data_IF_283851396790
#
_entry.id   IF_283851396790
#
_cell.length_a   1.000
_cell.length_b   1.000
_cell.length_c   1.000
_cell.angle_alpha   90.00
_cell.angle_beta   90.00
_cell.angle_gamma   90.00
#
_symmetry.space_group_name_H-M   'P 1'
#
loop_
_entity.id
_entity.type
_entity.pdbx_description
1 polymer ?
#
# COMPACT_ATOMS: atom_id res chain seq x y z
N UNK A 1 -15.75 -2.15 -8.43
CA UNK A 1 -15.06 -1.25 -7.43
C UNK A 1 -16.01 -2.46 -6.41
N UNK A 2 -15.13 -2.43 -5.33
CA UNK A 2 -15.63 -3.66 -4.37
C UNK A 2 -15.66 -2.97 -2.96
N UNK A 3 -17.03 -3.17 -2.40
CA UNK A 3 -17.25 -1.98 -0.70
C UNK A 3 -16.39 -3.01 -0.02
N UNK A 4 -15.08 -2.14 0.68
CA UNK A 4 -14.93 -3.40 1.64
C UNK A 4 -15.47 -2.86 3.29
N UNK A 5 -15.70 -1.74 3.57
CA UNK A 5 -16.52 -1.09 4.66
C UNK A 5 -17.04 0.25 4.24
N UNK A 6 -18.53 -0.13 4.42
CA UNK A 6 -19.63 0.84 4.29
C UNK A 6 -19.00 1.76 4.16
N UNK A 7 -19.66 2.87 2.92
CA UNK A 7 -19.82 3.90 3.02
C UNK A 7 -17.95 4.47 3.52
N UNK A 8 -16.68 4.21 3.64
CA UNK A 8 -15.48 4.53 3.68
C UNK A 8 -14.75 3.89 3.34
N UNK A 9 -14.67 2.83 2.94
CA UNK A 9 -13.76 2.07 2.05
C UNK A 9 -13.77 1.82 0.79
N UNK A 10 -13.22 1.26 0.05
CA UNK A 10 -13.13 0.66 -1.49
C UNK A 10 -12.03 0.38 -1.72
N UNK A 11 -11.94 -1.01 -2.96
CA UNK A 11 -10.82 -1.22 -3.25
C UNK A 11 -11.30 -1.58 -5.34
N UNK A 12 -9.97 -1.59 -5.81
CA UNK A 12 -10.33 -1.93 -7.26
C UNK A 12 -8.67 -2.85 -7.71
N UNK A 13 -9.54 -4.28 -8.41
CA UNK A 13 -8.17 -4.86 -8.83
C UNK A 13 -8.26 -4.61 -10.12
N UNK A 14 -6.94 -4.69 -10.81
CA UNK A 14 -6.93 -4.86 -11.94
C UNK A 14 -5.83 -6.01 -12.67
N UNK A 15 -5.51 -6.18 -13.72
CA UNK A 15 -4.90 -7.24 -14.14
C UNK A 15 -3.48 -6.17 -14.18
N UNK A 16 -2.43 -6.76 -14.04
CA UNK A 16 -1.18 -6.18 -14.52
C UNK A 16 0.10 -7.06 -14.58
N UNK A 17 0.66 -6.76 -15.62
CA UNK A 17 2.28 -7.46 -15.68
C UNK A 17 3.47 -6.33 -15.50
N UNK A 18 4.23 -7.14 -14.96
CA UNK A 18 5.55 -6.62 -14.38
C UNK A 18 6.46 -7.56 -15.10
N UNK A 19 7.25 -7.33 -15.59
CA UNK A 19 8.36 -7.31 -16.94
C UNK A 19 8.02 -9.20 -17.39
N UNK A 20 6.54 -9.51 -17.32
CA UNK A 20 5.61 -10.33 -18.56
C UNK A 20 4.74 -11.04 -17.29
N UNK A 21 5.27 -11.03 -16.11
CA UNK A 21 4.61 -11.93 -14.76
C UNK A 21 3.42 -11.19 -14.36
N UNK A 22 2.29 -11.81 -13.98
CA UNK A 22 1.00 -11.39 -14.38
C UNK A 22 0.51 -11.23 -12.34
N UNK A 23 1.08 -10.26 -11.43
CA UNK A 23 1.32 -9.86 -10.44
C UNK A 23 -0.09 -9.27 -10.00
N UNK A 24 -1.33 -8.52 -10.99
CA UNK A 24 -2.29 -7.58 -10.70
C UNK A 24 -1.46 -6.68 -9.80
N UNK A 25 -2.73 -5.87 -9.85
CA UNK A 25 -2.33 -4.22 -9.00
C UNK A 25 -4.19 -4.16 -8.23
N UNK A 26 -3.63 -3.46 -7.05
CA UNK A 26 -4.94 -2.99 -6.29
C UNK A 26 -5.08 -1.54 -5.87
N UNK A 27 -5.73 -0.53 -6.31
CA UNK A 27 -6.30 0.38 -5.85
C UNK A 27 -7.10 1.01 -4.71
N UNK A 28 -6.67 1.49 -3.37
CA UNK A 28 -7.70 1.49 -2.47
C UNK A 28 -7.97 2.46 -2.44
N UNK A 29 -9.38 3.14 -2.47
CA UNK A 29 -10.01 4.26 -1.88
C UNK A 29 -10.63 4.59 -0.68
N UNK A 30 -10.39 5.72 -0.24
CA UNK A 30 -10.50 5.59 1.39
C UNK A 30 -11.18 7.36 1.27
N UNK A 31 -12.61 7.11 2.03
CA UNK A 31 -13.29 8.17 2.17
C UNK A 31 -13.19 9.18 3.62
N UNK A 32 -12.31 10.56 3.37
CA UNK A 32 -12.25 11.45 4.45
C UNK A 32 -13.74 12.04 4.79
N UNK A 33 -13.67 13.28 5.68
CA UNK A 33 -14.40 14.05 5.95
C UNK A 33 -14.74 14.98 4.58
N UNK A 34 -15.59 15.26 4.54
CA UNK A 34 -16.69 16.49 3.64
C UNK A 34 -16.59 15.53 2.34
N UNK A 35 -16.77 14.16 2.12
CA UNK A 35 -16.97 12.95 0.82
C UNK A 35 -15.70 13.46 -0.13
N UNK A 36 -14.19 13.71 0.56
CA UNK A 36 -12.98 14.00 -0.04
C UNK A 36 -12.46 12.54 -0.33
N UNK A 37 -12.37 11.99 -0.97
CA UNK A 37 -11.55 10.81 -1.15
C UNK A 37 -9.74 10.53 -1.27
N UNK A 38 -9.44 10.04 -0.53
CA UNK A 38 -8.17 9.29 -0.76
C UNK A 38 -7.94 7.93 -1.42
N UNK A 39 -6.88 8.39 -2.63
CA UNK A 39 -6.66 7.66 -3.39
C UNK A 39 -5.03 6.62 -3.11
N UNK A 40 -5.14 5.55 -2.61
CA UNK A 40 -3.72 4.92 -2.34
C UNK A 40 -3.95 3.40 -3.81
N UNK A 41 -2.18 3.89 -4.07
CA UNK A 41 -1.80 2.87 -5.21
C UNK A 41 -2.58 3.25 -6.85
N UNK A 42 -2.88 4.10 -7.60
CA UNK A 42 -3.58 4.18 -8.45
C UNK A 42 -3.18 3.26 -9.71
N UNK A 43 -4.66 2.74 -9.89
CA UNK A 43 -4.39 1.80 -11.37
C UNK A 43 -4.91 2.44 -12.44
N UNK A 44 -4.81 1.68 -13.32
CA UNK A 44 -5.24 2.20 -15.01
C UNK A 44 -6.18 3.38 -14.90
N UNK A 45 -6.54 4.25 -15.33
CA UNK A 45 -7.69 5.38 -14.85
C UNK A 45 -8.84 5.06 -16.21
N UNK A 46 -9.71 4.16 -16.10
CA UNK A 46 -10.77 3.82 -17.25
C UNK A 46 -11.69 4.70 -17.00
N UNK A 47 -12.64 5.20 -17.63
CA UNK A 47 -13.76 6.22 -18.04
C UNK A 47 -14.61 5.78 -16.64
N UNK A 48 -14.68 3.95 -16.66
CA UNK A 48 -16.07 3.74 -15.88
C UNK A 48 -15.63 3.96 -14.61
N UNK A 49 -13.88 4.11 -14.11
CA UNK A 49 -13.45 4.20 -12.55
C UNK A 49 -13.34 5.39 -12.59
N UNK A 50 -13.36 6.53 -13.59
CA UNK A 50 -13.84 7.94 -13.22
C UNK A 50 -15.14 7.97 -13.08
N UNK A 51 -16.13 7.36 -13.12
CA UNK A 51 -17.60 7.43 -13.46
C UNK A 51 -17.73 6.79 -11.72
N UNK A 52 -17.23 6.11 -11.26
CA UNK A 52 -17.42 4.98 -10.00
C UNK A 52 -16.59 6.03 -8.78
N UNK A 53 -15.81 7.02 -9.34
CA UNK A 53 -15.12 7.77 -8.02
C UNK A 53 -16.21 8.71 -7.97
N UNK A 54 -16.42 9.66 -9.15
CA UNK A 54 -17.36 10.87 -9.43
C UNK A 54 -18.91 10.50 -8.27
N UNK A 55 -18.98 9.43 -8.61
CA UNK A 55 -20.68 8.76 -6.99
C UNK A 55 -19.99 8.83 -6.35
N UNK A 56 -18.50 8.24 -5.61
CA UNK A 56 -18.35 8.52 -4.31
C UNK A 56 -17.86 9.45 -3.69
N UNK A 57 -17.49 10.43 -4.76
CA UNK A 57 -17.05 12.00 -3.66
C UNK A 57 -15.93 13.09 -4.75
N UNK A 58 -15.34 13.57 -4.09
CA UNK A 58 -14.06 14.89 -4.99
C UNK A 58 -12.77 13.92 -4.21
N UNK A 59 -12.34 13.94 -5.78
CA UNK A 59 -10.93 12.74 -5.44
C UNK A 59 -9.97 14.38 -4.69
N UNK A 60 -9.54 14.02 -3.64
CA UNK A 60 -8.62 15.52 -2.72
C UNK A 60 -7.18 14.58 -2.45
N UNK A 61 -6.92 13.42 -2.30
CA UNK A 61 -5.25 13.00 -2.35
C UNK A 61 -5.27 11.96 -3.20
N UNK A 62 -4.11 12.17 -3.65
CA UNK A 62 -3.49 10.73 -4.20
C UNK A 62 -2.18 10.70 -3.69
N UNK A 63 -2.21 9.07 -3.42
CA UNK A 63 -0.57 8.47 -2.84
C UNK A 63 -0.30 7.20 -3.48
N UNK A 64 1.00 6.99 -3.98
CA UNK A 64 1.30 6.02 -4.51
C UNK A 64 2.27 4.92 -3.37
N UNK A 65 2.04 3.75 -2.82
CA UNK A 65 2.52 3.58 -1.41
C UNK A 65 4.11 3.33 -1.68
N UNK A 66 5.04 3.48 -2.61
CA UNK A 66 6.41 3.45 -2.69
C UNK A 66 6.96 3.96 -4.40
N UNK A 67 8.00 3.37 -4.35
CA UNK A 67 8.72 3.65 -5.77
C UNK A 67 8.08 3.00 -7.47
N UNK A 68 7.52 2.20 -6.83
CA UNK A 68 7.05 0.88 -7.59
C UNK A 68 5.63 1.09 -8.82
N UNK A 69 4.51 2.43 -7.96
CA UNK A 69 3.55 2.15 -8.32
C UNK A 69 3.04 3.56 -8.91
N UNK A 70 4.16 4.04 -9.35
CA UNK A 70 3.75 5.18 -10.27
C UNK A 70 3.21 5.07 -11.97
N UNK A 71 3.23 3.88 -11.86
CA UNK A 71 2.60 3.69 -13.90
C UNK A 71 2.06 4.29 -14.26
N UNK A 72 0.48 4.25 -13.34
CA UNK A 72 -0.14 5.39 -14.12
C UNK A 72 -0.62 6.69 -13.75
N UNK A 73 0.65 7.50 -12.93
CA UNK A 73 0.74 8.50 -12.00
C UNK A 73 -0.13 9.71 -13.12
N UNK A 74 0.91 9.58 -14.01
CA UNK A 74 0.85 10.25 -15.33
C UNK A 74 -0.83 10.55 -15.56
N UNK A 75 -1.42 9.74 -16.09
CA UNK A 75 -3.24 9.82 -16.36
C UNK A 75 -3.85 10.67 -15.43
N UNK A 76 -3.43 9.43 -14.17
CA UNK A 76 -3.94 10.78 -12.72
C UNK A 76 -3.75 12.11 -12.46
N UNK A 77 -2.12 12.33 -13.19
CA UNK A 77 -2.04 14.16 -12.68
C UNK A 77 -2.91 14.89 -13.47
N UNK A 78 -3.29 14.45 -15.44
CA UNK A 78 -3.87 15.09 -16.12
C UNK A 78 -5.21 15.13 -16.03
N UNK A 79 -6.03 14.09 -15.42
CA UNK A 79 -8.05 14.15 -14.82
C UNK A 79 -7.56 14.67 -13.88
N UNK A 80 -6.57 15.05 -13.16
CA UNK A 80 -7.43 14.97 -11.39
C UNK A 80 -6.38 15.90 -10.86
N UNK A 81 -6.15 17.32 -11.88
CA UNK A 81 -5.00 18.28 -11.35
C UNK A 81 -5.55 19.16 -10.37
N UNK A 82 -6.62 19.36 -9.32
CA UNK A 82 -6.83 19.65 -8.41
C UNK A 82 -6.81 18.87 -7.15
N UNK A 83 -6.21 17.53 -7.56
CA UNK A 83 -5.78 16.31 -6.63
C UNK A 83 -4.55 17.22 -5.58
N UNK A 84 -4.33 16.75 -4.62
CA UNK A 84 -3.20 16.61 -3.95
C UNK A 84 -1.79 15.60 -4.37
N UNK A 85 -0.88 15.54 -5.24
CA UNK A 85 -0.04 14.64 -5.02
C UNK A 85 0.88 14.44 -4.39
N UNK A 86 0.94 13.16 -3.49
CA UNK A 86 2.01 12.86 -2.97
C UNK A 86 3.01 11.67 -3.05
N UNK A 87 3.97 11.88 -3.34
CA UNK A 87 5.22 11.00 -3.61
C UNK A 87 5.85 10.67 -1.82
N UNK A 88 5.82 8.92 -2.13
CA UNK A 88 6.65 8.36 -1.51
C UNK A 88 8.25 8.49 -1.10
N UNK A 89 8.96 8.64 -0.47
CA UNK A 89 10.09 8.79 -0.21
C UNK A 89 10.89 8.68 -1.58
N UNK A 90 11.57 9.38 -2.11
CA UNK A 90 12.72 9.48 -3.58
C UNK A 90 11.84 9.27 -4.78
N UNK A 91 9.81 9.03 -4.97
CA UNK A 91 9.65 8.83 -5.96
C UNK A 91 9.54 10.55 -7.03
N UNK A 92 9.91 11.45 -6.34
CA UNK A 92 10.43 12.60 -6.46
C UNK A 92 11.37 12.95 -7.81
N UNK A 93 12.39 12.36 -7.53
CA UNK A 93 13.96 11.85 -8.00
C UNK A 93 13.19 11.12 -9.70
N UNK A 94 12.84 10.38 -9.21
CA UNK A 94 12.67 9.04 -10.81
C UNK A 94 11.22 10.04 -11.41
N UNK A 95 10.58 10.61 -10.95
CA UNK A 95 9.49 11.58 -11.93
C UNK A 95 9.42 12.50 -11.86
N UNK A 96 10.39 13.10 -12.52
CA UNK A 96 10.81 14.61 -12.63
C UNK A 96 9.69 15.23 -13.53
N UNK A 97 9.59 14.44 -13.86
CA UNK A 97 7.83 14.79 -15.11
C UNK A 97 6.90 15.43 -14.63
N UNK A 98 6.49 14.90 -13.03
CA UNK A 98 5.60 15.21 -12.52
C UNK A 98 6.03 16.30 -11.42
N UNK A 99 4.75 17.32 -11.21
CA UNK A 99 5.11 17.99 -10.05
C UNK A 99 4.38 17.34 -8.93
N UNK A 100 4.65 17.37 -7.58
CA UNK A 100 4.18 16.44 -5.90
C UNK A 100 4.04 17.92 -5.49
N UNK A 101 3.15 17.68 -4.95
CA UNK A 101 2.63 18.77 -3.72
C UNK A 101 3.23 18.76 -2.16
N UNK A 102 3.71 17.60 -1.72
CA UNK A 102 4.38 17.19 -1.08
C UNK A 102 4.72 15.61 -1.06
N UNK A 103 6.06 15.39 -0.41
CA UNK A 103 6.67 14.38 -0.15
C UNK A 103 6.17 13.45 1.58
N UNK A 104 5.07 12.45 1.29
CA UNK A 104 5.09 11.42 2.24
C UNK A 104 6.32 10.75 3.57
N UNK A 105 6.12 11.57 4.88
CA UNK A 105 7.20 11.58 5.53
C UNK A 105 6.62 10.77 6.69
N UNK A 106 6.91 10.51 7.73
CA UNK A 106 6.02 10.00 8.99
C UNK A 106 5.31 10.74 9.91
N UNK A 107 5.20 12.09 9.21
CA UNK A 107 3.95 13.05 9.58
C UNK A 107 3.10 13.48 9.23
N UNK A 108 1.90 13.48 9.52
CA UNK A 108 0.50 13.11 8.85
C UNK A 108 -0.29 14.33 8.34
N UNK A 109 -0.20 14.71 7.18
CA UNK A 109 -0.12 15.73 6.28
C UNK A 109 -2.20 16.12 6.92
N UNK A 110 -1.74 17.47 6.95
CA UNK A 110 -4.10 17.90 7.22
C UNK A 110 -4.72 17.50 6.87
N UNK A 111 -4.59 17.13 5.33
CA UNK A 111 -5.71 16.84 4.72
C UNK A 111 -6.52 15.46 5.25
N UNK A 112 -5.76 14.41 6.24
CA UNK A 112 -6.35 13.24 6.52
C UNK A 112 -5.73 13.26 7.92
N UNK A 113 -5.43 14.58 8.43
CA UNK A 113 -4.96 14.14 10.15
C UNK A 113 -6.18 14.01 11.27
N UNK A 114 -5.82 13.56 12.24
CA UNK A 114 -7.15 12.70 12.73
C UNK A 114 -7.77 11.89 12.36
N UNK A 115 -8.07 11.53 10.99
CA UNK A 115 -8.78 10.34 10.12
C UNK A 115 -8.16 8.95 10.01
N UNK A 116 -6.80 9.34 9.46
CA UNK A 116 -6.16 8.36 8.72
C UNK A 116 -4.57 7.88 9.90
N UNK A 117 -4.34 7.26 10.41
CA UNK A 117 -2.95 6.76 10.67
C UNK A 117 -1.98 6.39 9.61
N UNK A 118 -1.04 7.11 10.20
CA UNK A 118 0.27 6.57 8.65
C UNK A 118 1.22 6.68 9.53
N UNK A 119 2.27 5.60 8.54
CA UNK A 119 3.53 5.95 9.03
C UNK A 119 4.52 5.20 7.85
N UNK A 120 5.95 5.34 7.60
CA UNK A 120 6.49 4.66 7.08
C UNK A 120 7.17 3.36 7.02
N UNK A 121 7.51 2.35 6.49
CA UNK A 121 8.17 1.24 6.86
C UNK A 121 9.67 1.29 6.33
N UNK A 122 10.59 1.07 7.63
CA UNK A 122 11.53 1.97 6.96
C UNK A 122 12.43 0.87 7.08
N UNK A 123 14.01 1.06 6.83
CA UNK A 123 14.98 0.40 7.04
C UNK A 123 15.63 -0.44 5.85
N UNK A 124 15.41 0.15 4.51
CA UNK A 124 16.14 0.15 2.99
C UNK A 124 16.02 1.09 2.80
N UNK A 125 17.26 0.61 1.99
CA UNK A 125 17.97 2.23 0.58
C UNK A 125 17.19 1.96 -0.96
N UNK A 126 16.54 0.69 -0.82
CA UNK A 126 16.05 0.72 -1.69
C UNK A 126 14.13 0.62 -1.96
N UNK A 127 13.43 0.23 -0.37
CA UNK A 127 12.35 0.47 -0.81
C UNK A 127 11.89 0.48 0.75
N UNK A 128 11.38 2.03 0.70
CA UNK A 128 9.98 2.44 1.97
C UNK A 128 9.21 3.03 1.54
N UNK A 129 8.02 2.22 1.93
CA UNK A 129 6.62 2.62 1.56
C UNK A 129 5.76 2.87 3.20
N UNK A 130 4.74 3.89 2.34
CA UNK A 130 3.65 4.54 3.47
C UNK A 130 2.67 3.19 3.53
N UNK A 131 2.33 3.55 4.79
CA UNK A 131 0.92 2.51 5.16
C UNK A 131 0.48 3.27 5.93
N UNK A 132 -0.96 3.11 5.73
CA UNK A 132 -2.11 3.28 6.26
C UNK A 132 -2.98 2.63 6.80
N UNK A 133 -3.25 2.72 7.80
CA UNK A 133 -4.81 2.62 9.12
C UNK A 133 -5.78 3.53 8.61
N UNK A 134 -7.00 3.13 8.71
CA UNK A 134 -8.60 3.48 9.39
C UNK A 134 -8.77 2.92 10.66
N UNK A 135 -8.96 3.95 11.50
CA UNK A 135 -9.38 3.08 12.61
C UNK A 135 -11.07 3.17 12.69
N UNK A 136 -11.63 3.91 11.80
CA UNK A 136 -13.21 3.68 12.12
C UNK A 136 -13.53 2.07 11.30
N UNK A 137 -12.63 1.83 10.41
CA UNK A 137 -13.05 0.49 9.64
C UNK A 137 -11.91 -0.61 10.21
N UNK A 138 -11.03 -0.46 11.10
CA UNK A 138 -10.04 -1.21 11.45
C UNK A 138 -9.33 -1.75 10.51
N UNK A 139 -9.18 -1.11 9.42
CA UNK A 139 -8.45 -1.64 8.27
C UNK A 139 -7.50 -1.50 8.11
N UNK A 140 -5.95 -2.12 8.08
CA UNK A 140 -4.32 -1.51 7.42
C UNK A 140 -4.04 -1.58 5.92
N UNK A 141 -3.90 -0.38 5.60
CA UNK A 141 -3.30 -0.58 3.69
C UNK A 141 -2.33 -0.63 3.40
N UNK A 142 -2.11 -1.46 2.81
CA UNK A 142 -0.38 -1.34 2.62
C UNK A 142 -0.08 -1.93 0.92
N UNK A 143 0.87 -1.50 0.38
CA UNK A 143 1.51 -1.36 -1.47
C UNK A 143 2.38 -2.74 -0.74
N UNK A 144 3.54 -3.35 -1.24
CA UNK A 144 4.28 -4.54 -1.29
C UNK A 144 4.66 -4.58 0.35
N UNK A 145 4.92 -4.09 1.03
CA UNK A 145 4.82 -4.53 2.14
C UNK A 145 4.52 -5.84 2.83
N UNK A 146 3.44 -6.25 2.07
CA UNK A 146 3.02 -7.22 2.34
C UNK A 146 2.37 -7.89 1.08
N UNK A 147 2.25 -9.14 0.44
CA UNK A 147 1.72 -9.87 -0.57
C UNK A 147 1.50 -11.07 -0.24
N UNK A 148 0.17 -11.47 -0.79
CA UNK A 148 -0.20 -12.85 -0.82
C UNK A 148 -0.92 -13.42 -2.17
N UNK A 149 -0.26 -14.23 -2.93
CA UNK A 149 -0.33 -14.68 -4.21
C UNK A 149 -1.47 -15.77 -4.52
N UNK A 150 -2.04 -16.10 -3.45
CA UNK A 150 -2.67 -17.25 -3.15
C UNK A 150 -3.65 -18.19 -4.01
N UNK A 151 -4.31 -16.78 -4.77
CA UNK A 151 -4.94 -17.00 -6.59
C UNK A 151 -4.78 -17.04 -7.49
N UNK A 152 -3.45 -17.37 -7.86
CA UNK A 152 -3.03 -16.90 -8.73
C UNK A 152 -3.31 -18.43 -9.22
N UNK A 153 -3.41 -18.12 -10.57
CA UNK A 153 -3.08 -20.11 -11.49
C UNK A 153 -2.22 -19.61 -12.68
N UNK A 154 -1.19 -18.50 -12.67
CA UNK A 154 -0.37 -18.25 -14.02
C UNK A 154 0.90 -18.60 -12.99
N UNK A 155 1.65 -19.61 -14.15
CA UNK A 155 2.91 -20.63 -13.33
C UNK A 155 4.13 -20.07 -12.94
N UNK A 156 4.24 -18.40 -13.83
CA UNK A 156 5.48 -17.66 -13.30
C UNK A 156 4.96 -17.50 -12.08
N UNK A 157 3.65 -16.83 -12.11
CA UNK A 157 3.14 -15.95 -10.90
C UNK A 157 3.05 -17.09 -9.47
N UNK A 158 2.75 -17.83 -9.76
CA UNK A 158 2.96 -19.35 -8.50
C UNK A 158 4.57 -19.77 -7.96
N UNK A 159 5.49 -19.84 -9.23
CA UNK A 159 6.69 -20.27 -9.20
C UNK A 159 7.55 -18.52 -8.26
N UNK A 160 6.96 -17.52 -8.77
CA UNK A 160 7.77 -16.07 -7.95
C UNK A 160 7.51 -15.94 -6.36
N UNK A 161 5.71 -15.98 -6.26
CA UNK A 161 5.36 -16.25 -5.12
C UNK A 161 5.70 -17.31 -4.38
N UNK A 162 6.04 -18.47 -4.43
CA UNK A 162 6.95 -19.99 -3.98
C UNK A 162 8.26 -18.98 -3.29
N UNK A 163 9.26 -18.54 -4.71
CA UNK A 163 10.55 -18.32 -4.16
C UNK A 163 10.09 -16.97 -3.15
N UNK A 164 9.52 -16.50 -3.27
CA UNK A 164 9.47 -14.95 -2.16
C UNK A 164 8.71 -15.22 -1.08
N UNK A 165 7.79 -16.63 -0.58
CA UNK A 165 7.21 -16.79 0.43
C UNK A 165 6.01 -16.31 0.38
N UNK A 166 5.20 -16.02 -0.57
CA UNK A 166 3.75 -14.93 -0.05
C UNK A 166 2.98 -16.11 -0.79
N UNK A 167 2.89 -17.30 -1.50
CA UNK A 167 2.07 -17.89 -2.37
C UNK A 167 1.10 -18.70 -0.76
N UNK A 168 2.04 -19.40 -0.07
CA UNK A 168 1.15 -20.18 1.13
C UNK A 168 0.43 -19.18 2.32
N UNK A 169 1.04 -18.48 2.47
CA UNK A 169 1.12 -17.07 3.80
C UNK A 169 1.37 -16.09 3.17
N UNK A 170 0.72 -14.94 3.90
CA UNK A 170 0.97 -13.69 3.26
C UNK A 170 2.30 -13.20 3.89
N UNK A 171 3.24 -12.39 3.30
CA UNK A 171 4.50 -12.28 3.49
C UNK A 171 4.91 -11.14 3.15
N UNK A 172 5.86 -10.09 3.59
CA UNK A 172 7.09 -9.38 2.85
C UNK A 172 7.57 -10.40 1.94
N UNK A 173 7.53 -9.78 0.44
CA UNK A 173 7.80 -10.87 -0.47
C UNK A 173 9.72 -10.80 -0.20
N UNK A 174 10.39 -12.03 0.25
CA UNK A 174 11.54 -12.46 0.04
C UNK A 174 12.99 -11.71 -0.64
N UNK A 175 12.71 -10.82 -1.81
CA UNK A 175 13.67 -10.31 -2.28
C UNK A 175 13.27 -8.68 -1.41
N UNK A 176 12.47 -8.18 -1.12
CA UNK A 176 12.08 -7.03 -0.23
C UNK A 176 12.53 -7.36 1.41
N UNK A 177 12.46 -8.32 1.62
CA UNK A 177 13.29 -8.34 3.49
C UNK A 177 14.70 -8.32 2.81
N UNK A 178 15.73 -8.52 1.81
CA UNK A 178 16.79 -8.74 1.64
C UNK A 178 17.37 -7.42 1.50
N UNK A 179 16.14 -5.99 1.16
CA UNK A 179 16.88 -4.93 1.39
C UNK A 179 16.44 -4.08 2.47
N UNK A 180 16.52 -4.69 3.14
CA UNK A 180 16.26 -3.76 4.60
C UNK A 180 17.44 -4.12 5.87
N UNK A 181 18.34 -3.75 5.23
CA UNK A 181 19.58 -3.67 6.07
C UNK A 181 19.40 -3.04 7.72
N UNK A 182 19.00 -2.18 7.58
CA UNK A 182 18.70 -1.13 9.26
C UNK A 182 17.46 -1.79 9.95
N UNK A 183 17.17 -3.08 10.17
CA UNK A 183 16.36 -3.80 10.84
C UNK A 183 15.72 -3.07 12.19
N UNK A 184 16.62 -1.97 13.06
CA UNK A 184 16.36 -0.96 14.05
C UNK A 184 14.97 -0.54 13.43
N UNK A 185 15.13 0.26 12.35
CA UNK A 185 14.24 0.92 11.75
C UNK A 185 12.76 0.45 11.33
N UNK A 186 13.25 -0.89 10.23
CA UNK A 186 12.04 -1.45 10.43
C UNK A 186 11.70 -1.63 11.63
N UNK A 187 11.81 -2.33 12.66
CA UNK A 187 11.46 -3.10 13.64
C UNK A 187 10.50 -2.21 14.34
N UNK A 188 10.79 -0.53 14.60
CA UNK A 188 10.25 0.62 15.34
C UNK A 188 8.82 0.57 14.09
N UNK A 189 9.24 1.15 12.89
CA UNK A 189 7.88 1.09 12.31
C UNK A 189 7.13 -0.07 12.12
N UNK A 190 7.29 -1.15 12.59
CA UNK A 190 6.59 -2.53 12.32
C UNK A 190 5.74 -2.74 13.93
N UNK A 191 6.37 -2.16 15.33
CA UNK A 191 5.91 -1.81 16.50
C UNK A 191 5.22 -1.21 16.37
N UNK A 192 5.42 0.12 15.88
CA UNK A 192 4.39 1.46 15.35
C UNK A 192 2.96 0.50 15.16
N UNK A 193 3.11 0.07 13.94
CA UNK A 193 1.32 -0.26 13.09
C UNK A 193 1.16 -0.84 13.93
N UNK A 194 1.72 -2.44 14.58
CA UNK A 194 1.18 -3.25 15.72
C UNK A 194 0.58 -2.46 16.87
N UNK A 195 0.79 -1.18 17.15
CA UNK A 195 -0.47 -0.42 17.71
C UNK A 195 -1.55 0.01 17.16
N UNK A 196 -1.32 0.04 16.15
CA UNK A 196 -2.92 0.73 15.48
C UNK A 196 -4.19 0.07 15.49
N UNK A 197 -5.22 0.32 15.66
CA UNK A 197 -6.65 -0.40 15.93
C UNK A 197 -7.22 -1.35 14.77
N UNK A 198 -6.56 -2.26 13.93
CA UNK A 198 -6.56 -2.62 12.58
C UNK A 198 -6.98 -4.13 12.86
N UNK A 199 -8.00 -4.66 12.46
CA UNK A 199 -8.16 -6.70 12.22
C UNK A 199 -8.06 -6.93 11.17
N UNK A 200 -8.21 -5.97 9.82
CA UNK A 200 -8.16 -6.41 8.48
C UNK A 200 -7.28 -5.91 7.35
N UNK A 201 -6.79 -6.15 6.25
CA UNK A 201 -5.59 -5.55 5.58
C UNK A 201 -5.94 -5.54 4.36
N UNK A 202 -5.91 -4.94 3.76
CA UNK A 202 -5.78 -4.58 2.46
C UNK A 202 -4.37 -4.51 1.90
N UNK A 203 -3.83 -4.97 0.85
CA UNK A 203 -2.63 -5.68 0.25
C UNK A 203 -2.74 -5.36 -1.26
N UNK A 204 -2.09 -4.66 -2.16
CA UNK A 204 -1.65 -4.16 -3.45
C UNK A 204 -2.07 -5.47 -4.51
N UNK A 205 -0.82 -6.35 -3.66
CA UNK A 205 -0.77 -7.81 -4.68
C UNK A 205 -1.40 -8.93 -4.08
N UNK A 206 -2.38 -9.69 -4.64
CA UNK A 206 -3.04 -10.87 -4.56
C UNK A 206 -4.81 -10.56 -3.28
N UNK A 207 -4.45 -11.57 -2.47
CA UNK A 207 -5.98 -11.73 -1.29
C UNK A 207 -5.99 -10.57 -0.67
N UNK A 208 -6.85 -10.10 -0.01
CA UNK A 208 -6.97 -9.19 0.64
C UNK A 208 -7.44 -10.27 2.26
N UNK A 209 -7.25 -9.14 3.32
CA UNK A 209 -7.51 -10.22 4.31
C UNK A 209 -8.59 -9.56 5.33
N UNK A 210 -9.44 -10.47 5.83
CA UNK A 210 -10.88 -9.70 5.97
C UNK A 210 -11.01 -9.64 7.47
N UNK A 211 -10.23 -10.63 8.25
CA UNK A 211 -10.43 -10.59 9.88
C UNK A 211 -8.51 -11.30 10.26
N UNK A 212 -8.39 -11.40 11.47
CA UNK A 212 -7.15 -11.50 12.24
C UNK A 212 -6.12 -11.07 11.73
N UNK A 213 -5.76 -9.66 11.45
CA UNK A 213 -5.02 -9.20 10.55
C UNK A 213 -3.70 -9.14 11.77
N UNK A 214 -4.08 -8.61 12.59
CA UNK A 214 -2.70 -8.27 13.63
C UNK A 214 -1.69 -9.28 13.40
N UNK A 215 -1.99 -10.65 13.66
CA UNK A 215 -1.51 -11.54 14.20
C UNK A 215 -1.28 -12.48 12.71
N UNK A 216 -1.33 -12.30 11.53
CA UNK A 216 -1.28 -12.28 10.32
C UNK A 216 -0.08 -11.39 9.75
N UNK A 217 -0.08 -9.88 10.74
CA UNK A 217 0.81 -9.10 10.29
C UNK A 217 1.88 -8.96 10.85
N UNK A 218 1.67 -9.65 12.61
CA UNK A 218 2.75 -10.18 13.34
C UNK A 218 4.04 -11.61 12.90
N UNK A 219 2.90 -12.42 12.59
CA UNK A 219 3.77 -13.46 11.81
C UNK A 219 4.57 -13.48 10.59
N UNK A 220 3.97 -12.32 9.80
CA UNK A 220 4.67 -11.95 8.80
C UNK A 220 6.42 -11.24 8.71
N UNK A 221 6.26 -10.90 10.14
CA UNK A 221 7.40 -9.85 10.39
C UNK A 221 7.92 -10.32 11.55
N UNK A 222 7.83 -11.64 12.15
CA UNK A 222 8.44 -12.23 13.17
C UNK A 222 9.76 -12.33 13.44
N UNK A 223 10.53 -12.69 11.89
CA UNK A 223 11.37 -12.68 11.77
C UNK A 223 12.36 -11.06 11.85
N UNK A 224 11.63 -10.23 11.68
CA UNK A 224 12.40 -8.65 11.87
C UNK A 224 12.10 -8.10 13.58
N UNK A 225 10.66 -8.82 14.40
CA UNK A 225 10.02 -8.13 15.06
C UNK A 225 11.00 -9.34 16.37
N UNK A 226 11.30 -10.06 16.41
CA UNK A 226 12.06 -11.18 17.11
C UNK A 226 13.15 -10.50 17.05
N UNK A 227 13.91 -9.81 17.97
CA UNK A 227 15.84 -9.27 17.45
C UNK A 227 16.17 -10.74 17.74
N UNK A 228 17.21 -10.45 17.12
CA UNK A 228 18.45 -11.84 16.37
C UNK A 228 18.93 -11.98 18.32
N UNK A 229 18.52 -13.04 18.93
CA UNK A 229 18.92 -13.46 20.14
C UNK A 229 20.72 -13.94 20.21
N UNK A 230 20.94 -13.85 19.10
CA UNK A 230 22.44 -14.33 18.37
C UNK A 230 23.32 -13.31 17.21
N UNK A 231 22.83 -12.06 17.27
CA UNK A 231 23.90 -10.99 16.95
C UNK A 231 25.36 -11.12 17.51
N UNK A 232 26.66 -11.64 17.06
CA UNK A 232 27.64 -11.85 17.43
C UNK A 232 27.98 -9.85 18.11
#
# INVERSE_FOLDING_TARGET
MIEWSRGRIWYQDMPLKVSGIPVGGRMTIIRLYNNQLLIHSPIELTTQLQLELTKLGQVQAIVTPNMSHHLFLSEWWLAYPEAYFFAPPGLQNKRTDLVFDDALSAHTPELWRHQLLQTLVRGSDKMEEVVFCDPKSNTLIVGDTLAWMVDSHNMLTIGLALLNGCYQKPAMPYYWRLSFTDKTRLRQSLQEILTWPFDRIILAHGRVIPEGGKEIFYNAFDWALQGDINAP
#
